data_IF_124743659589
#
_entry.id   IF_124743659589
#
_cell.length_a   1.000
_cell.length_b   1.000
_cell.length_c   1.000
_cell.angle_alpha   90.00
_cell.angle_beta   90.00
_cell.angle_gamma   90.00
#
_symmetry.space_group_name_H-M   'P 1'
#
loop_
_entity.id
_entity.type
_entity.pdbx_description
1 polymer ?
#
# COMPACT_ATOMS: atom_id res chain seq x y z
N UNK A 1 -5.43 -21.63 -2.94
CA UNK A 1 -6.47 -20.89 -3.86
C UNK A 1 -6.94 -19.91 -2.77
N UNK A 2 -7.64 -19.43 -1.99
CA UNK A 2 -8.14 -18.24 -1.01
C UNK A 2 -7.36 -17.10 -0.24
N UNK A 3 -6.15 -17.33 -0.21
CA UNK A 3 -5.01 -16.23 0.52
C UNK A 3 -4.21 -15.82 -0.78
N UNK A 4 -4.54 -14.40 -1.01
CA UNK A 4 -2.93 -13.70 -2.10
C UNK A 4 -2.13 -13.71 -0.39
N UNK A 5 -1.32 -13.30 -0.99
CA UNK A 5 -0.66 -13.02 0.38
C UNK A 5 -0.67 -11.27 0.94
N UNK A 6 -0.75 -10.82 -0.32
CA UNK A 6 -1.07 -9.17 0.27
C UNK A 6 -1.87 -8.72 1.02
N UNK A 7 -3.44 -9.51 0.73
CA UNK A 7 -4.11 -9.38 2.24
C UNK A 7 -3.56 -9.20 3.24
N UNK A 8 -2.99 -9.81 3.83
CA UNK A 8 -2.17 -10.02 4.87
C UNK A 8 -1.09 -8.56 5.59
N UNK A 9 -1.03 -7.72 4.71
CA UNK A 9 -0.71 -6.59 4.71
C UNK A 9 -1.65 -5.72 5.21
N UNK A 10 -3.22 -5.66 5.17
CA UNK A 10 -4.26 -5.48 6.10
C UNK A 10 -4.67 -5.81 7.10
N UNK A 11 -4.24 -6.83 7.90
CA UNK A 11 -4.62 -7.62 9.03
C UNK A 11 -3.56 -5.99 10.35
N UNK A 12 -2.21 -6.48 10.17
CA UNK A 12 -2.22 -5.50 11.15
C UNK A 12 -3.04 -3.30 11.35
N UNK A 13 -3.27 -3.18 10.44
CA UNK A 13 -4.12 -1.99 10.17
C UNK A 13 -5.44 -2.06 11.05
N UNK A 14 -5.93 -3.30 10.18
CA UNK A 14 -7.50 -3.73 10.86
C UNK A 14 -7.31 -3.82 12.24
N UNK A 15 -6.59 -4.54 12.43
CA UNK A 15 -6.30 -4.83 13.99
C UNK A 15 -6.12 -3.63 14.77
N UNK A 16 -5.38 -2.27 14.93
CA UNK A 16 -4.71 -1.40 14.87
C UNK A 16 -6.49 -0.21 15.16
N UNK A 17 -7.09 -0.08 13.91
CA UNK A 17 -8.59 0.91 13.78
C UNK A 17 -9.62 -0.34 14.48
N UNK A 18 -9.67 -1.67 14.50
CA UNK A 18 -10.73 -2.06 15.67
C UNK A 18 -10.50 -2.35 17.26
N UNK A 19 -9.05 -2.23 17.47
CA UNK A 19 -8.58 -2.29 19.11
C UNK A 19 -8.68 -0.86 19.69
N UNK A 20 -8.95 0.38 18.72
CA UNK A 20 -8.98 1.65 18.69
C UNK A 20 -10.81 1.73 19.10
N UNK A 21 -11.57 1.49 17.90
CA UNK A 21 -12.73 1.30 18.37
C UNK A 21 -13.50 0.57 19.63
N UNK A 22 -12.99 -0.31 20.25
CA UNK A 22 -13.68 -1.10 20.94
C UNK A 22 -13.96 -0.92 21.55
N UNK A 23 -12.94 0.62 22.44
CA UNK A 23 -12.92 1.66 23.64
C UNK A 23 -12.47 0.63 25.07
N UNK A 24 -13.06 -0.28 25.00
CA UNK A 24 -12.78 -0.87 26.43
C UNK A 24 -12.09 -2.25 26.81
N UNK A 25 -11.40 -2.63 27.84
CA UNK A 25 -10.85 -3.93 27.36
C UNK A 25 -11.48 -5.02 27.21
N UNK A 26 -11.94 -5.08 27.76
CA UNK A 26 -13.23 -6.21 27.94
C UNK A 26 -13.40 -6.59 26.39
N UNK A 27 -14.01 -5.16 26.22
CA UNK A 27 -14.35 -5.32 24.49
C UNK A 27 -13.34 -6.05 23.51
N UNK A 28 -12.33 -5.34 23.67
CA UNK A 28 -10.68 -5.86 23.03
C UNK A 28 -10.56 -7.08 23.02
N UNK A 29 -10.30 -7.39 24.39
CA UNK A 29 -10.37 -9.13 24.19
C UNK A 29 -11.37 -9.94 23.74
N UNK A 30 -12.62 -9.48 24.00
CA UNK A 30 -13.55 -10.14 23.53
C UNK A 30 -13.37 -10.51 21.81
N UNK A 31 -13.15 -9.09 20.97
CA UNK A 31 -12.85 -8.56 19.63
C UNK A 31 -11.88 -9.67 19.09
N UNK A 32 -10.67 -9.86 19.82
CA UNK A 32 -9.20 -10.47 19.69
C UNK A 32 -10.05 -11.74 19.55
N UNK A 33 -10.20 -12.76 20.50
CA UNK A 33 -10.53 -13.56 20.84
C UNK A 33 -11.72 -14.22 19.47
N UNK A 34 -12.73 -13.53 19.59
CA UNK A 34 -13.95 -13.78 18.42
C UNK A 34 -13.22 -13.80 16.83
N UNK A 35 -12.37 -13.05 16.47
CA UNK A 35 -11.86 -12.37 15.45
C UNK A 35 -10.96 -13.81 15.20
N UNK A 36 -10.03 -14.04 16.57
CA UNK A 36 -9.00 -14.82 16.15
C UNK A 36 -9.81 -16.61 15.85
N UNK A 37 -10.78 -16.97 16.46
CA UNK A 37 -11.60 -17.90 16.39
C UNK A 37 -12.31 -18.23 15.20
N UNK A 38 -12.80 -17.28 14.68
CA UNK A 38 -13.81 -17.08 13.33
C UNK A 38 -13.09 -17.06 12.12
N UNK A 39 -11.61 -16.88 12.22
CA UNK A 39 -10.14 -16.41 11.64
C UNK A 39 -9.67 -18.05 11.57
N UNK A 40 -9.46 -18.62 12.35
CA UNK A 40 -9.33 -20.13 12.45
C UNK A 40 -10.15 -21.09 12.03
N UNK A 41 -11.20 -20.93 12.04
CA UNK A 41 -12.49 -21.48 11.95
C UNK A 41 -12.70 -21.38 10.07
N UNK A 42 -12.51 -20.66 10.08
CA UNK A 42 -12.54 -19.79 8.15
C UNK A 42 -11.25 -20.80 7.96
N UNK A 43 -10.04 -20.53 8.14
CA UNK A 43 -8.23 -21.27 7.77
C UNK A 43 -9.08 -22.51 7.80
N UNK A 44 -9.59 -23.44 8.64
CA UNK A 44 -10.02 -24.74 8.67
C UNK A 44 -10.83 -25.46 7.57
N UNK A 45 -11.87 -24.63 7.60
CA UNK A 45 -12.44 -24.96 6.42
C UNK A 45 -12.35 -25.01 5.21
N UNK A 46 -11.62 -23.75 4.98
CA UNK A 46 -11.25 -23.43 3.11
C UNK A 46 -9.78 -24.49 3.09
N UNK A 47 -9.69 -25.08 4.05
CA UNK A 47 -7.66 -25.75 4.14
C UNK A 47 -8.23 -27.34 4.38
N UNK A 48 -10.00 -27.29 4.22
CA UNK A 48 -10.01 -28.62 4.54
C UNK A 48 -9.92 -29.50 3.65
N UNK A 49 -10.21 -29.39 2.31
CA UNK A 49 -10.08 -30.09 1.28
C UNK A 49 -8.82 -30.25 0.65
N UNK A 50 -7.32 -29.39 1.29
CA UNK A 50 -6.39 -29.44 0.86
C UNK A 50 -5.05 -29.24 2.25
N UNK A 51 -5.47 -30.40 2.91
CA UNK A 51 -4.25 -29.90 4.00
C UNK A 51 -2.93 -30.74 3.92
N UNK A 52 -2.41 -30.48 2.68
CA UNK A 52 -1.00 -30.81 2.20
C UNK A 52 -0.16 -29.94 2.40
N UNK A 53 0.40 -29.40 3.98
CA UNK A 53 0.43 -28.56 4.36
C UNK A 53 1.87 -28.46 3.35
N UNK A 54 2.76 -29.37 3.08
CA UNK A 54 4.00 -29.58 2.38
C UNK A 54 3.55 -28.58 0.95
N UNK A 55 2.83 -29.16 0.30
CA UNK A 55 2.49 -28.96 -1.28
C UNK A 55 2.29 -27.18 -1.03
N UNK A 56 1.76 -26.40 0.00
CA UNK A 56 1.49 -25.41 0.06
C UNK A 56 2.67 -24.38 0.47
N UNK A 57 3.90 -25.25 1.36
CA UNK A 57 4.97 -24.03 1.80
C UNK A 57 5.83 -24.34 0.39
N UNK A 58 6.05 -25.25 -0.77
CA UNK A 58 6.39 -25.70 -1.65
C UNK A 58 5.71 -24.56 -2.88
N UNK A 59 4.37 -24.43 -3.00
CA UNK A 59 3.63 -23.64 -4.02
C UNK A 59 4.39 -21.91 -3.41
N UNK A 60 4.36 -21.64 -1.88
CA UNK A 60 5.07 -20.09 -1.26
C UNK A 60 6.39 -20.25 -1.94
N UNK A 61 7.33 -21.09 -1.67
CA UNK A 61 8.71 -21.33 -2.06
C UNK A 61 9.08 -20.97 -3.75
N UNK A 62 8.09 -21.58 -4.23
CA UNK A 62 8.64 -21.55 -5.62
C UNK A 62 8.00 -20.13 -6.04
N UNK A 63 7.27 -19.37 -5.59
CA UNK A 63 6.35 -18.21 -6.16
C UNK A 63 7.46 -17.14 -5.96
N UNK A 64 8.17 -17.14 -4.24
CA UNK A 64 8.88 -16.23 -3.77
C UNK A 64 10.13 -15.90 -4.72
N UNK A 65 10.34 -17.01 -4.96
CA UNK A 65 11.78 -16.61 -6.58
C UNK A 65 11.76 -16.32 -7.85
N UNK A 66 10.27 -15.76 -7.51
CA UNK A 66 10.02 -14.88 -9.23
C UNK A 66 10.25 -13.83 -9.22
N UNK A 67 10.93 -13.29 -9.96
CA UNK A 67 11.40 -11.92 -10.19
C UNK A 67 11.07 -11.13 -11.68
N UNK A 68 10.11 -10.36 -11.81
CA UNK A 68 9.30 -10.03 -12.83
C UNK A 68 8.78 -8.57 -13.12
N UNK A 69 8.93 -7.88 -14.29
CA UNK A 69 8.47 -6.42 -14.16
C UNK A 69 7.88 -5.91 -12.96
N UNK A 70 8.78 -5.80 -12.15
CA UNK A 70 9.10 -5.16 -10.83
C UNK A 70 10.11 -3.45 -10.95
N UNK A 71 10.35 -2.76 -9.89
CA UNK A 71 11.34 -1.69 -9.87
C UNK A 71 12.20 -2.73 -9.39
N UNK A 72 12.21 -3.49 -8.28
CA UNK A 72 13.45 -4.63 -7.93
C UNK A 72 13.93 -5.33 -9.21
N UNK A 73 12.91 -5.92 -10.12
CA UNK A 73 13.37 -6.79 -11.00
C UNK A 73 14.60 -6.14 -11.82
N UNK A 74 13.99 -4.63 -12.08
CA UNK A 74 14.58 -3.61 -13.15
C UNK A 74 16.05 -3.75 -12.56
N UNK A 75 16.22 -3.57 -11.49
CA UNK A 75 17.67 -2.77 -10.47
C UNK A 75 18.49 -4.42 -10.81
N UNK A 76 17.80 -5.37 -10.72
CA UNK A 76 18.86 -6.53 -10.20
C UNK A 76 19.15 -6.51 -11.78
N UNK A 77 18.21 -6.53 -12.70
CA UNK A 77 18.51 -6.68 -14.39
C UNK A 77 19.66 -5.78 -15.15
N UNK A 78 20.01 -4.52 -14.29
CA UNK A 78 20.59 -3.64 -14.20
C UNK A 78 21.93 -3.57 -14.00
N UNK A 79 22.35 -4.16 -12.48
CA UNK A 79 23.27 -4.53 -11.43
C UNK A 79 23.67 -5.87 -11.85
N UNK A 80 23.57 -6.47 -12.28
CA UNK A 80 23.99 -7.90 -12.29
C UNK A 80 24.96 -8.26 -12.79
N UNK A 81 25.86 -7.51 -13.74
CA UNK A 81 26.99 -6.82 -14.57
C UNK A 81 27.97 -6.68 -13.48
N UNK A 82 27.69 -5.96 -12.69
CA UNK A 82 28.84 -5.10 -11.84
C UNK A 82 28.66 -5.74 -10.30
N UNK A 83 27.66 -6.55 -9.96
CA UNK A 83 27.27 -7.33 -8.38
C UNK A 83 26.87 -8.90 -8.78
N UNK A 84 27.40 -9.61 -7.68
CA UNK A 84 26.85 -11.18 -7.48
C UNK A 84 25.35 -10.98 -7.51
N UNK A 85 24.64 -11.55 -7.91
CA UNK A 85 23.30 -11.93 -7.70
C UNK A 85 21.94 -12.04 -6.85
N UNK A 86 23.04 -13.23 -5.78
CA UNK A 86 22.80 -13.04 -4.49
C UNK A 86 22.64 -11.96 -3.87
N UNK A 87 23.66 -11.42 -3.82
CA UNK A 87 24.11 -10.32 -2.90
C UNK A 87 23.01 -8.95 -3.39
N UNK A 88 22.73 -8.46 -4.59
CA UNK A 88 21.76 -7.71 -5.12
C UNK A 88 20.44 -8.40 -4.81
N UNK A 89 19.62 -9.38 -5.03
CA UNK A 89 18.60 -9.97 -4.16
C UNK A 89 18.43 -9.79 -2.98
N UNK A 90 19.20 -9.92 -1.92
CA UNK A 90 19.50 -9.71 -0.74
C UNK A 90 19.08 -8.22 -0.15
N UNK A 91 19.71 -7.06 -0.88
CA UNK A 91 20.09 -5.66 -0.72
C UNK A 91 18.30 -5.05 -0.75
N UNK A 92 18.28 -6.00 -2.16
CA UNK A 92 16.71 -5.17 -3.09
C UNK A 92 15.92 -5.40 -2.25
N UNK A 93 15.76 -6.68 -1.37
CA UNK A 93 14.74 -7.64 -0.80
C UNK A 93 14.72 -6.50 0.83
N UNK A 94 16.18 -6.60 1.44
CA UNK A 94 15.97 -5.66 2.59
C UNK A 94 15.27 -4.28 2.35
N UNK A 95 15.86 -3.66 0.91
CA UNK A 95 15.52 -1.93 1.16
C UNK A 95 13.78 -1.98 1.07
N UNK A 96 13.31 -3.19 -0.11
CA UNK A 96 11.75 -2.91 -0.33
C UNK A 96 10.91 -3.10 1.27
N UNK A 97 11.55 -4.02 1.93
CA UNK A 97 11.10 -5.22 3.42
C UNK A 97 10.90 -3.81 4.20
N UNK A 98 12.08 -2.78 3.99
CA UNK A 98 12.49 -1.65 5.65
C UNK A 98 11.24 -0.51 4.74
N UNK A 99 11.44 -0.40 3.50
CA UNK A 99 10.18 0.59 3.60
C UNK A 99 8.47 0.22 3.77
N UNK A 100 8.26 -0.92 3.09
CA UNK A 100 7.03 -0.96 3.84
C UNK A 100 7.20 -1.63 4.94
N UNK A 101 7.95 -1.63 5.95
CA UNK A 101 7.94 -1.75 7.44
C UNK A 101 7.88 -0.70 8.11
N UNK A 102 8.54 0.30 7.53
CA UNK A 102 8.32 1.92 8.31
C UNK A 102 7.03 2.97 7.73
N UNK A 103 6.36 2.21 6.40
CA UNK A 103 5.48 2.88 5.34
C UNK A 103 4.03 2.12 6.82
N UNK A 104 4.37 1.04 6.52
CA UNK A 104 2.72 0.44 7.86
C UNK A 104 3.05 0.83 9.03
N UNK A 105 4.31 1.22 9.55
CA UNK A 105 4.05 1.83 10.60
C UNK A 105 3.54 3.09 10.96
N UNK A 106 4.32 3.83 10.03
CA UNK A 106 4.01 4.96 10.22
C UNK A 106 2.05 4.92 9.45
N UNK A 107 1.36 4.71 8.77
CA UNK A 107 0.42 3.92 8.55
C UNK A 107 -1.00 3.77 9.68
N UNK A 108 -0.22 2.64 10.53
CA UNK A 108 -0.63 2.22 11.63
C UNK A 108 -0.87 3.27 13.00
N UNK A 109 0.04 3.76 12.91
CA UNK A 109 -0.01 5.17 13.50
C UNK A 109 -0.54 6.53 13.56
N UNK A 110 -0.82 6.36 12.27
CA UNK A 110 -1.99 7.78 11.39
C UNK A 110 -3.34 6.82 11.80
N UNK A 111 -3.58 5.65 11.94
CA UNK A 111 -4.73 4.90 11.94
C UNK A 111 -5.38 4.93 13.35
N UNK A 112 -4.26 4.07 14.37
CA UNK A 112 -4.06 4.68 15.72
C UNK A 112 -4.62 5.95 16.08
N UNK A 113 -4.29 7.22 15.13
CA UNK A 113 -4.51 8.48 16.14
C UNK A 113 -6.28 8.37 15.27
N UNK A 114 -6.82 8.01 13.97
CA UNK A 114 -7.35 8.04 13.56
C UNK A 114 -7.83 6.74 12.98
N UNK A 115 -8.95 5.83 13.68
CA UNK A 115 -9.53 4.83 13.15
C UNK A 115 -10.54 5.13 11.92
N UNK A 116 -10.84 6.17 11.43
CA UNK A 116 -11.96 6.09 10.41
C UNK A 116 -10.46 6.01 8.94
N UNK A 117 -9.71 6.50 8.95
CA UNK A 117 -8.53 6.68 8.04
C UNK A 117 -8.01 5.36 7.32
N UNK A 118 -8.66 4.20 8.25
CA UNK A 118 -8.21 2.68 7.75
C UNK A 118 -8.26 2.32 5.95
N UNK A 119 -9.33 3.14 5.38
CA UNK A 119 -9.59 2.52 3.85
C UNK A 119 -8.90 3.10 2.96
N UNK A 120 -7.97 4.56 3.25
CA UNK A 120 -6.75 5.20 3.08
C UNK A 120 -5.76 4.61 3.73
N UNK A 121 -5.75 4.44 4.62
CA UNK A 121 -4.21 3.34 5.14
C UNK A 121 -4.42 2.12 3.96
N UNK A 122 -4.78 1.55 3.49
CA UNK A 122 -5.25 0.23 3.01
C UNK A 122 -4.30 0.78 1.56
N UNK A 123 -5.41 1.10 1.30
CA UNK A 123 -4.58 1.94 0.30
C UNK A 123 -3.15 2.07 -0.05
N UNK A 124 -2.81 3.16 1.11
CA UNK A 124 -1.51 3.20 0.64
C UNK A 124 -0.49 2.24 0.91
N UNK A 125 -0.57 1.37 1.90
CA UNK A 125 -0.29 0.15 2.46
C UNK A 125 0.06 -0.88 1.07
N UNK A 126 -1.38 -1.09 0.13
CA UNK A 126 -0.96 -1.95 -0.95
C UNK A 126 -0.13 -1.30 -2.11
N UNK A 127 -0.44 0.57 -2.34
CA UNK A 127 0.11 0.85 -2.99
C UNK A 127 1.77 0.82 -2.62
N UNK A 128 1.95 0.85 -1.93
CA UNK A 128 3.59 0.88 -1.10
C UNK A 128 4.11 -0.32 -1.39
N UNK A 129 3.58 -1.58 -0.75
CA UNK A 129 3.69 -2.51 -1.24
C UNK A 129 3.71 -2.90 -2.90
N UNK A 130 2.96 -3.07 -3.99
CA UNK A 130 2.97 -2.99 -5.34
C UNK A 130 4.24 -1.86 -5.81
N UNK A 131 4.29 -0.95 -5.46
CA UNK A 131 5.77 -0.14 -5.54
C UNK A 131 7.01 -0.30 -5.86
N UNK A 132 7.26 -1.01 -3.96
CA UNK A 132 8.58 -1.41 -3.64
C UNK A 132 9.12 -2.36 -3.16
N UNK A 133 8.17 -3.36 -2.58
CA UNK A 133 8.17 -4.40 -2.05
C UNK A 133 7.86 -5.73 -2.91
N UNK A 134 7.02 -5.43 -3.86
CA UNK A 134 6.85 -6.92 -4.25
C UNK A 134 8.07 -7.28 -5.39
N UNK A 135 8.18 -8.29 -5.66
CA UNK A 135 9.80 -8.87 -6.71
C UNK A 135 8.76 -9.20 -7.97
N UNK A 136 7.97 -9.67 -8.14
CA UNK A 136 7.00 -9.93 -9.30
C UNK A 136 5.33 -9.15 -9.12
N UNK A 137 5.45 -7.99 -9.84
CA UNK A 137 4.55 -7.32 -10.25
C UNK A 137 3.69 -7.46 -11.49
N UNK A 138 2.60 -7.66 -11.83
CA UNK A 138 1.60 -7.67 -12.72
C UNK A 138 0.78 -7.04 -12.58
N UNK A 139 0.01 -6.77 -13.86
CA UNK A 139 -0.34 -5.11 -14.39
C UNK A 139 -1.69 -5.46 -13.53
N UNK A 140 -2.50 -6.74 -13.32
CA UNK A 140 -3.75 -7.15 -12.78
C UNK A 140 -3.71 -7.13 -11.59
N UNK A 141 -3.43 -6.96 -10.87
CA UNK A 141 -2.77 -6.45 -9.51
C UNK A 141 -3.48 -5.10 -9.05
N UNK A 142 -3.43 -4.29 -10.20
CA UNK A 142 -4.04 -3.22 -10.34
C UNK A 142 -5.49 -2.95 -9.72
N UNK A 143 -6.24 -4.13 -9.86
CA UNK A 143 -7.68 -4.37 -9.73
C UNK A 143 -7.99 -4.09 -8.34
N UNK A 144 -6.70 -4.56 -7.38
CA UNK A 144 -7.44 -3.71 -5.78
C UNK A 144 -7.25 -2.41 -5.69
N UNK A 145 -6.22 -1.94 -5.89
CA UNK A 145 -5.77 -0.57 -6.10
C UNK A 145 -7.19 0.31 -6.53
N UNK A 146 -7.78 -0.37 -8.01
CA UNK A 146 -8.98 0.17 -8.35
C UNK A 146 -10.18 0.52 -7.41
N UNK A 147 -10.30 -0.94 -7.38
CA UNK A 147 -11.73 -0.82 -6.34
C UNK A 147 -11.28 -0.24 -4.82
N UNK A 148 -10.32 -0.25 -4.12
CA UNK A 148 -10.02 1.00 -2.87
C UNK A 148 -10.37 2.38 -3.53
N UNK A 149 -9.27 2.98 -4.13
CA UNK A 149 -9.65 4.03 -4.74
C UNK A 149 -11.07 4.80 -4.56
N UNK A 150 -11.55 3.77 -5.55
CA UNK A 150 -13.45 3.76 -6.09
C UNK A 150 -14.26 3.99 -4.35
N UNK A 151 -13.62 3.77 -3.57
CA UNK A 151 -14.38 4.05 -2.11
C UNK A 151 -13.79 4.97 -1.03
N UNK A 152 -12.24 5.80 -1.87
CA UNK A 152 -12.12 6.57 -1.22
C UNK A 152 -12.63 8.45 -2.07
N UNK A 153 -12.65 9.04 -1.62
CA UNK A 153 -13.07 10.46 -1.51
C UNK A 153 -12.26 10.65 -3.18
N UNK A 154 -12.61 11.52 -4.10
CA UNK A 154 -11.70 12.09 -5.21
C UNK A 154 -10.81 12.81 -4.78
N UNK A 155 -9.45 12.38 -5.74
CA UNK A 155 -8.04 12.57 -4.62
C UNK A 155 -7.11 11.92 -5.54
N UNK A 156 -5.96 12.45 -4.77
CA UNK A 156 -4.42 11.20 -4.90
C UNK A 156 -4.45 10.29 -4.95
N UNK A 157 -5.39 9.31 -4.33
CA UNK A 157 -5.60 7.86 -4.63
C UNK A 157 -5.60 7.51 -5.91
N UNK A 158 -7.25 7.94 -6.53
CA UNK A 158 -7.91 7.94 -7.60
C UNK A 158 -6.94 8.12 -8.52
N UNK A 159 -6.00 9.69 -8.77
CA UNK A 159 -5.23 9.71 -10.22
C UNK A 159 -4.05 8.85 -10.10
N UNK A 160 -3.43 8.24 -8.78
CA UNK A 160 -2.26 7.56 -8.84
C UNK A 160 -2.96 6.11 -9.24
N UNK A 161 -3.77 5.87 -9.51
CA UNK A 161 -4.62 4.93 -9.67
C UNK A 161 -4.60 4.48 -10.88
N UNK A 162 -5.39 5.90 -11.80
CA UNK A 162 -5.60 5.72 -13.12
C UNK A 162 -4.45 5.89 -13.82
N UNK A 163 -3.53 6.63 -13.42
CA UNK A 163 -2.17 6.67 -14.05
C UNK A 163 -0.91 5.56 -14.24
N UNK A 164 -1.65 4.64 -13.17
CA UNK A 164 -0.52 3.75 -12.67
C UNK A 164 -1.13 2.62 -14.00
N UNK A 165 -2.81 1.98 -13.59
CA UNK A 165 -3.69 1.25 -14.63
C UNK A 165 -3.24 1.79 -16.24
N UNK A 166 -3.47 2.99 -16.50
CA UNK A 166 -2.98 3.30 -17.64
C UNK A 166 -1.58 3.14 -18.08
N UNK A 167 -0.35 2.83 -17.51
CA UNK A 167 0.97 2.64 -17.52
C UNK A 167 0.55 1.01 -17.70
N UNK A 168 -0.16 0.06 -16.84
CA UNK A 168 0.19 -1.09 -17.03
C UNK A 168 -0.37 -1.55 -17.99
N UNK A 169 -1.74 -1.39 -18.61
CA UNK A 169 -2.62 -1.39 -19.75
C UNK A 169 -0.90 -1.22 -21.23
N UNK A 170 -0.61 -0.17 -20.83
CA UNK A 170 0.32 -0.14 -21.80
C UNK A 170 1.57 -1.03 -22.04
N UNK A 171 2.01 -1.37 -20.82
CA UNK A 171 2.80 -2.29 -20.84
C UNK A 171 2.30 -3.92 -21.74
N UNK A 172 0.94 -4.32 -21.51
CA UNK A 172 0.42 -5.31 -22.39
C UNK A 172 0.97 -5.25 -24.03
N UNK A 173 0.57 -3.59 -24.18
CA UNK A 173 0.83 -3.68 -25.95
C UNK A 173 2.71 -3.90 -25.98
N UNK A 174 3.25 -3.46 -24.88
CA UNK A 174 5.07 -3.74 -25.26
C UNK A 174 5.07 -5.46 -25.29
N UNK A 175 4.97 -6.20 -24.21
CA UNK A 175 5.34 -7.34 -24.18
C UNK A 175 4.50 -8.51 -25.21
N UNK A 176 3.86 -7.68 -25.70
CA UNK A 176 2.91 -8.73 -26.87
C UNK A 176 3.43 -8.05 -28.05
N UNK A 177 3.68 -7.14 -28.62
CA UNK A 177 3.98 -6.54 -29.69
C UNK A 177 5.50 -6.07 -30.35
N UNK A 178 6.05 -5.27 -29.35
CA UNK A 178 7.44 -5.08 -28.88
C UNK A 178 8.40 -6.43 -29.13
N UNK A 179 8.16 -7.10 -28.12
CA UNK A 179 8.93 -7.66 -28.04
C UNK A 179 8.45 -9.64 -28.79
N UNK A 180 7.50 -9.24 -29.86
CA UNK A 180 7.59 -10.67 -30.71
C UNK A 180 7.90 -9.62 -31.77
N UNK A 181 7.59 -8.59 -32.07
CA UNK A 181 8.48 -8.43 -33.26
C UNK A 181 9.83 -7.69 -33.53
N UNK A 182 10.38 -7.41 -32.34
CA UNK A 182 11.55 -7.01 -32.62
C UNK A 182 12.22 -7.88 -32.10
N UNK A 183 11.91 -9.28 -31.91
CA UNK A 183 13.21 -10.42 -31.12
C UNK A 183 14.16 -9.72 -29.90
N UNK A 184 13.11 -8.48 -29.15
CA UNK A 184 14.15 -8.31 -28.47
C UNK A 184 13.83 -9.01 -26.80
N UNK A 185 15.35 -8.65 -25.77
CA UNK A 185 15.15 -9.72 -25.23
C UNK A 185 14.42 -9.15 -24.28
N UNK A 186 14.23 -10.49 -23.34
CA UNK A 186 13.27 -9.99 -21.83
C UNK A 186 13.74 -8.58 -21.22
N UNK A 187 15.26 -8.25 -20.64
CA UNK A 187 15.81 -7.49 -20.02
C UNK A 187 15.53 -5.64 -20.70
N UNK A 188 15.87 -5.88 -21.75
CA UNK A 188 15.81 -5.04 -22.56
C UNK A 188 14.48 -4.28 -22.91
N UNK A 189 13.11 -5.20 -22.79
CA UNK A 189 11.84 -4.60 -22.96
C UNK A 189 11.61 -4.66 -21.30
N UNK A 190 11.85 -5.53 -20.25
CA UNK A 190 11.72 -5.08 -18.88
C UNK A 190 12.14 -3.08 -18.76
N UNK A 191 13.38 -3.31 -19.00
CA UNK A 191 14.16 -1.97 -18.61
C UNK A 191 13.09 -0.53 -18.94
N UNK A 192 12.28 -0.89 -20.45
CA UNK A 192 11.77 -0.18 -20.58
C UNK A 192 9.95 0.19 -20.28
N UNK A 193 9.27 -1.43 -20.04
CA UNK A 193 7.92 -1.43 -19.28
C UNK A 193 8.06 -1.22 -18.33
N UNK A 194 8.96 -1.32 -17.30
CA UNK A 194 8.71 -0.90 -16.12
C UNK A 194 8.50 0.63 -15.49
N UNK A 195 9.79 1.30 -16.38
CA UNK A 195 9.57 2.57 -15.85
C UNK A 195 8.04 3.01 -16.30
N UNK A 196 7.74 2.90 -17.84
CA UNK A 196 5.98 3.13 -18.70
C UNK A 196 4.80 2.83 -17.42
N UNK A 197 5.28 1.81 -16.70
CA UNK A 197 4.10 1.13 -15.92
C UNK A 197 4.23 2.09 -14.46
N UNK A 198 5.30 2.45 -13.62
CA UNK A 198 5.29 2.41 -12.42
C UNK A 198 5.66 4.08 -12.71
N UNK A 199 6.46 5.03 -13.51
CA UNK A 199 7.22 5.83 -13.51
C UNK A 199 6.53 7.24 -12.72
N UNK A 200 5.21 7.10 -13.91
CA UNK A 200 4.00 8.19 -13.80
C UNK A 200 3.21 7.87 -11.68
N UNK A 201 3.18 7.49 -11.76
CA UNK A 201 2.00 6.94 -10.60
C UNK A 201 3.93 7.14 -9.46
N UNK A 202 4.65 6.75 -9.15
CA UNK A 202 5.73 7.14 -8.41
C UNK A 202 5.78 8.80 -8.48
N UNK A 203 6.18 9.62 -9.86
CA UNK A 203 6.30 10.63 -9.95
C UNK A 203 5.02 11.63 -9.23
N UNK A 204 3.81 11.08 -9.25
CA UNK A 204 2.68 11.50 -8.71
C UNK A 204 2.59 12.00 -6.94
N UNK A 205 3.44 10.30 -6.83
CA UNK A 205 3.28 10.22 -5.48
C UNK A 205 4.50 10.82 -4.74
N UNK A 206 5.62 11.30 -5.71
CA UNK A 206 6.46 12.35 -5.02
C UNK A 206 6.03 13.84 -5.12
N UNK A 207 5.37 14.12 -5.87
CA UNK A 207 4.32 15.51 -6.55
C UNK A 207 3.73 15.70 -4.90
N UNK A 208 2.71 15.29 -4.97
CA UNK A 208 1.39 14.69 -3.59
C UNK A 208 2.56 14.99 -1.89
N UNK A 209 3.62 14.23 -1.85
CA UNK A 209 4.61 14.64 -0.99
C UNK A 209 4.99 15.89 -1.12
N UNK A 210 5.62 16.53 -2.05
CA UNK A 210 6.06 17.87 -2.10
C UNK A 210 5.33 18.77 -1.75
N UNK A 211 3.93 18.37 -2.07
CA UNK A 211 2.89 19.54 -2.38
C UNK A 211 2.69 19.33 -0.69
N UNK A 212 2.17 18.46 0.17
CA UNK A 212 2.03 18.46 1.03
C UNK A 212 3.07 18.88 2.54
N UNK A 213 4.70 18.93 1.95
CA UNK A 213 5.61 19.59 2.93
C UNK A 213 5.84 20.94 2.69
N UNK A 214 5.27 21.18 1.67
CA UNK A 214 5.21 22.84 1.65
C UNK A 214 4.14 23.56 1.64
N UNK A 215 2.50 23.08 1.88
CA UNK A 215 1.51 23.35 3.13
C UNK A 215 1.59 23.11 4.43
N UNK A 216 2.27 22.02 4.94
CA UNK A 216 2.52 21.56 6.15
C UNK A 216 3.71 23.09 7.17
N UNK A 217 4.42 23.29 6.19
CA UNK A 217 5.25 24.54 6.99
C UNK A 217 4.72 25.96 6.75
N UNK A 218 4.04 26.08 6.21
CA UNK A 218 3.15 27.38 6.49
C UNK A 218 1.78 27.50 7.42
N UNK A 219 1.19 26.53 7.87
CA UNK A 219 0.40 26.51 8.50
C UNK A 219 0.74 26.58 10.06
N UNK A 220 1.82 26.15 10.43
CA UNK A 220 2.69 26.56 12.03
C UNK A 220 2.65 28.58 12.25
N UNK A 221 2.87 29.13 11.41
CA UNK A 221 3.31 30.68 11.27
C UNK A 221 1.94 31.84 11.29
N UNK A 222 0.88 31.05 11.44
CA UNK A 222 -0.25 31.55 10.91
C UNK A 222 -0.95 31.82 12.29
N UNK A 223 -1.39 30.86 13.37
CA UNK A 223 -2.00 30.63 14.27
C UNK A 223 -1.34 31.56 15.68
N UNK A 224 -0.21 32.32 15.94
CA UNK A 224 -0.54 33.15 16.86
C UNK A 224 -0.47 34.36 16.92
N UNK A 225 -1.05 34.89 15.79
CA UNK A 225 -1.39 36.47 16.02
C UNK A 225 -2.99 37.01 15.25
N UNK A 226 -3.87 36.29 15.84
CA UNK A 226 -5.61 36.46 15.75
C UNK A 226 -5.95 36.11 17.14
N UNK A 227 -6.04 36.94 18.34
CA UNK A 227 -6.69 38.05 18.32
C UNK A 227 -7.75 37.85 19.15
N UNK A 228 -6.76 37.94 20.36
CA UNK A 228 -7.59 38.16 21.67
C UNK A 228 -8.44 39.92 21.68
N UNK A 229 -8.86 40.13 21.30
CA UNK A 229 -9.84 41.56 21.08
C UNK A 229 -11.12 40.94 21.98
N UNK A 230 -11.21 40.83 22.79
CA UNK A 230 -12.96 41.02 23.72
C UNK A 230 -13.57 42.12 22.75
N UNK A 231 -15.34 42.01 22.68
CA UNK A 231 -15.47 42.40 23.42
C UNK A 231 -16.63 41.78 24.19
N UNK A 232 -16.70 42.01 25.52
CA UNK A 232 -17.34 42.26 26.62
C UNK A 232 -18.74 42.63 26.71
N UNK A 233 -19.76 42.01 25.99
CA UNK A 233 -21.12 42.37 26.04
C UNK A 233 -21.91 41.55 26.88
N UNK A 234 -22.34 41.50 27.84
CA UNK A 234 -22.96 41.02 28.79
C UNK A 234 -24.70 41.39 28.22
N UNK A 235 -25.28 41.01 27.64
CA UNK A 235 -27.01 41.31 27.33
C UNK A 235 -27.44 40.60 28.83
N UNK A 236 -27.59 41.44 29.79
CA UNK A 236 -28.48 40.91 31.05
C UNK A 236 -29.85 40.39 30.12
N UNK A 237 -31.11 39.54 30.19
CA UNK A 237 -32.13 39.26 29.77
C UNK A 237 -32.69 39.30 31.31
N UNK A 238 -33.16 40.49 31.88
CA UNK A 238 -34.69 40.33 32.50
C UNK A 238 -35.83 40.46 31.63
N UNK A 239 -36.52 39.34 31.85
CA UNK A 239 -37.97 39.37 31.66
C UNK A 239 -38.79 38.44 32.70
N UNK A 240 -39.00 38.57 33.91
CA UNK A 240 -40.15 38.55 34.50
C UNK A 240 -41.78 38.15 33.88
N UNK A 241 -41.97 36.57 33.96
CA UNK A 241 -43.19 36.18 34.98
C UNK A 241 -43.49 35.05 35.09
#
# INVERSE_FOLDING_TARGET
ALIKYVTVLVIPLAAVALWQRAGTTANRTRLALSSGLLSLLAVLIAFAPFYDLAAVAESIRAQTGIYLTSPAAMTIGLLRETYPVTDLRQWVSLTGQTFLVAGLCALGYAVWQRPDRLPRAIFEALFLFLMVATWNFRAWYLIWLVALAALLPWGWPAIRTIVWTMGGLAVYAIFIWVWEWWGADFYSVQNVAVPVMTGPALLLTVIEIGIWLRRGRGATTTSLRVGRTEPENTVSVSSSR
#
